data_IF_061991157983
#
_entry.id   IF_061991157983
#
_cell.length_a   1.000
_cell.length_b   1.000
_cell.length_c   1.000
_cell.angle_alpha   90.00
_cell.angle_beta   90.00
_cell.angle_gamma   90.00
#
_symmetry.space_group_name_H-M   'P 1'
#
loop_
_entity.id
_entity.type
_entity.pdbx_description
1 polymer ?
#
# COMPACT_ATOMS: atom_id res chain seq x y z
N UNK A 1 -25.26 -2.65 -1.98
CA UNK A 1 -23.61 -2.14 -1.30
C UNK A 1 -22.66 -2.71 -1.62
N UNK A 2 -21.59 -2.20 -2.28
CA UNK A 2 -20.34 -2.78 -2.94
C UNK A 2 -19.77 -3.33 -1.30
N UNK A 3 -19.61 -4.69 -1.58
CA UNK A 3 -18.84 -5.51 -0.54
C UNK A 3 -17.52 -5.22 -0.38
N UNK A 4 -16.90 -5.55 0.74
CA UNK A 4 -15.35 -5.74 1.14
C UNK A 4 -14.41 -6.20 -0.43
N UNK A 5 -14.82 -7.33 -0.64
CA UNK A 5 -14.17 -8.07 -2.21
C UNK A 5 -14.10 -7.24 -3.27
N UNK A 6 -15.35 -6.71 -3.66
CA UNK A 6 -15.71 -5.73 -5.05
C UNK A 6 -14.89 -4.38 -4.75
N UNK A 7 -14.55 -3.85 -3.32
CA UNK A 7 -13.82 -2.75 -3.20
C UNK A 7 -12.35 -3.20 -3.37
N UNK A 8 -11.65 -4.15 -2.97
CA UNK A 8 -10.19 -4.58 -2.98
C UNK A 8 -10.30 -5.00 -4.12
N UNK A 9 -10.89 -5.51 -5.02
CA UNK A 9 -10.96 -5.55 -6.86
C UNK A 9 -10.66 -4.08 -7.88
N UNK A 10 -11.48 -3.31 -6.83
CA UNK A 10 -11.90 -1.74 -7.73
C UNK A 10 -10.43 -1.43 -8.65
N UNK A 11 -9.63 -1.80 -7.53
CA UNK A 11 -8.13 -1.51 -8.01
C UNK A 11 -8.00 -1.50 -9.14
N UNK A 12 -8.27 -2.73 -9.57
CA UNK A 12 -7.93 -3.27 -11.04
C UNK A 12 -8.47 -2.48 -12.26
N UNK A 13 -9.37 -2.07 -11.54
CA UNK A 13 -10.23 -1.27 -13.04
C UNK A 13 -9.16 0.01 -13.66
N UNK A 14 -8.23 0.71 -12.36
CA UNK A 14 -7.58 1.92 -12.82
C UNK A 14 -6.38 1.41 -12.46
N UNK A 15 -5.30 0.31 -12.78
CA UNK A 15 -4.53 -0.46 -12.56
C UNK A 15 -3.20 0.71 -13.00
N UNK A 16 -3.24 0.93 -14.46
CA UNK A 16 -2.24 2.01 -14.72
C UNK A 16 -2.51 3.40 -14.36
N UNK A 17 -3.72 3.84 -14.18
CA UNK A 17 -3.47 5.68 -12.94
C UNK A 17 -2.80 5.07 -11.66
N UNK A 18 -3.17 4.01 -11.08
CA UNK A 18 -2.77 3.81 -10.04
C UNK A 18 -0.82 3.33 -10.18
N UNK A 19 -0.47 2.97 -11.09
CA UNK A 19 0.60 2.73 -11.62
C UNK A 19 1.43 3.98 -11.08
N UNK A 20 0.94 4.96 -12.22
CA UNK A 20 1.32 5.99 -12.79
C UNK A 20 1.34 6.99 -11.30
N UNK A 21 0.17 6.86 -10.72
CA UNK A 21 0.01 8.39 -9.24
C UNK A 21 0.50 7.70 -7.99
N UNK A 22 0.76 6.41 -8.04
CA UNK A 22 0.70 6.34 -6.28
C UNK A 22 2.05 6.37 -5.98
N UNK A 23 2.42 6.88 -4.47
CA UNK A 23 3.92 6.74 -4.32
C UNK A 23 4.47 5.29 -3.86
N UNK A 24 5.55 5.02 -4.49
CA UNK A 24 6.13 4.04 -3.62
C UNK A 24 6.88 4.75 -2.16
N UNK A 25 7.46 3.63 -1.27
CA UNK A 25 7.73 3.97 0.20
C UNK A 25 9.42 4.06 -0.01
N UNK A 26 9.62 5.06 0.72
CA UNK A 26 11.44 5.88 0.48
C UNK A 26 12.23 4.91 0.77
N UNK A 27 13.18 4.41 0.24
CA UNK A 27 14.24 3.32 0.55
C UNK A 27 14.58 3.55 2.03
N UNK A 28 14.79 4.43 2.57
CA UNK A 28 14.84 4.55 3.91
C UNK A 28 13.82 3.42 5.07
N UNK A 29 12.48 3.42 4.05
CA UNK A 29 11.78 2.88 4.90
C UNK A 29 12.22 1.45 4.75
N UNK A 30 12.47 1.24 3.48
CA UNK A 30 12.40 -0.48 3.19
C UNK A 30 13.73 -0.97 3.89
N UNK A 31 14.91 0.06 3.98
CA UNK A 31 16.15 -0.52 4.94
C UNK A 31 16.48 -0.56 6.04
N UNK A 32 14.95 -0.45 6.69
CA UNK A 32 14.75 -0.42 8.17
C UNK A 32 13.60 -1.52 8.25
N UNK A 33 13.03 -2.19 7.22
CA UNK A 33 11.73 -3.42 7.47
C UNK A 33 12.56 -4.77 7.09
N UNK A 34 13.71 -4.62 6.01
CA UNK A 34 13.97 -5.54 4.83
C UNK A 34 15.35 -5.96 6.08
N UNK A 35 16.04 -7.53 6.68
CA UNK A 35 16.79 -7.56 7.21
C UNK A 35 18.22 -7.23 6.33
N UNK A 36 19.55 -6.75 7.04
CA UNK A 36 20.52 -6.56 5.99
C UNK A 36 21.43 -8.42 5.40
N UNK A 37 21.36 -8.01 4.33
CA UNK A 37 21.83 -9.35 3.61
C UNK A 37 20.47 -10.57 4.07
N UNK A 38 18.91 -10.00 3.45
CA UNK A 38 18.14 -10.55 3.62
C UNK A 38 18.30 -11.05 1.78
N UNK A 39 18.45 -12.59 1.39
CA UNK A 39 18.38 -12.97 0.51
C UNK A 39 16.65 -13.21 -0.52
N UNK A 40 15.72 -13.55 -0.05
CA UNK A 40 14.12 -13.84 -0.39
C UNK A 40 13.57 -12.53 0.68
N UNK A 41 12.95 -12.03 -0.12
CA UNK A 41 11.60 -11.02 -0.16
C UNK A 41 10.23 -11.37 -0.48
N UNK A 42 9.44 -11.05 0.04
CA UNK A 42 8.29 -11.44 -0.80
C UNK A 42 7.36 -9.81 -0.32
N UNK A 43 6.79 -9.11 -1.27
CA UNK A 43 5.74 -8.25 -1.41
C UNK A 43 4.33 -8.99 -1.62
N UNK A 44 4.00 -8.81 -0.58
CA UNK A 44 2.70 -9.42 -0.28
C UNK A 44 0.97 -8.30 -0.32
N UNK A 45 -0.01 -8.58 -1.05
CA UNK A 45 -0.82 -7.98 -1.95
C UNK A 45 0.04 -6.48 -2.56
N UNK A 46 1.09 -7.28 -3.84
CA UNK A 46 2.01 -6.17 -4.24
C UNK A 46 0.98 -5.09 -5.36
N UNK A 47 -0.10 -5.06 -5.55
CA UNK A 47 -0.93 -4.51 -6.08
C UNK A 47 0.07 -4.33 -8.02
N UNK A 48 0.51 -3.41 -8.31
CA UNK A 48 0.56 -2.74 -9.04
C UNK A 48 2.58 -3.07 -9.60
N UNK A 49 2.95 -3.24 -7.98
CA UNK A 49 4.69 -3.32 -8.04
C UNK A 49 5.18 -2.18 -7.46
N UNK A 50 4.68 -1.03 -6.65
CA UNK A 50 5.50 0.02 -6.68
C UNK A 50 6.63 -0.43 -5.55
N UNK A 51 6.15 -1.58 -4.51
CA UNK A 51 7.19 -1.74 -3.39
C UNK A 51 7.89 -2.67 -4.48
N UNK A 52 7.63 -3.90 -5.03
CA UNK A 52 8.61 -4.62 -5.12
C UNK A 52 9.47 -4.02 -6.44
N UNK A 53 9.34 -2.80 -6.80
CA UNK A 53 10.33 -2.29 -8.16
C UNK A 53 11.28 -1.65 -6.88
N UNK A 54 10.97 -0.95 -5.81
CA UNK A 54 11.92 -0.63 -4.72
C UNK A 54 12.96 -1.18 -3.89
N UNK A 55 12.10 -2.76 -3.99
CA UNK A 55 12.93 -4.17 -3.43
C UNK A 55 13.78 -4.18 -4.15
N UNK A 56 13.52 -4.66 -5.64
CA UNK A 56 14.63 -4.86 -6.92
C UNK A 56 15.75 -3.93 -7.31
N UNK A 57 15.64 -2.32 -6.89
CA UNK A 57 16.16 -1.32 -6.80
C UNK A 57 17.29 -1.55 -5.80
N UNK A 58 17.46 -2.39 -4.49
CA UNK A 58 18.48 -2.01 -3.64
C UNK A 58 19.62 -2.26 -3.88
N UNK A 59 20.77 -2.24 -3.17
CA UNK A 59 21.71 -2.17 -3.16
C UNK A 59 22.35 -3.04 -1.84
N UNK A 60 22.70 -4.21 -1.25
CA UNK A 60 22.43 -5.22 -2.16
C UNK A 60 21.45 -5.69 -2.65
N UNK A 61 20.95 -5.76 -3.86
CA UNK A 61 19.77 -6.45 -3.93
C UNK A 61 19.41 -8.01 -3.85
N UNK A 62 18.57 -8.56 -3.10
CA UNK A 62 18.16 -9.68 -2.54
C UNK A 62 17.61 -10.04 -3.74
N UNK A 63 18.61 -11.62 -3.87
CA UNK A 63 18.81 -13.01 -4.91
C UNK A 63 17.09 -13.53 -5.52
N UNK A 64 16.45 -13.39 -4.48
CA UNK A 64 15.24 -13.85 -4.58
C UNK A 64 13.77 -12.71 -4.30
N UNK A 65 13.33 -11.97 -5.07
CA UNK A 65 12.09 -11.05 -4.64
C UNK A 65 10.89 -11.93 -5.52
N UNK A 66 10.16 -12.26 -4.58
CA UNK A 66 8.68 -12.25 -4.73
C UNK A 66 7.63 -11.86 -4.81
N UNK A 67 6.55 -11.44 -5.22
CA UNK A 67 4.97 -10.82 -5.21
C UNK A 67 4.15 -11.53 -5.80
N UNK A 68 3.20 -11.16 -4.68
CA UNK A 68 1.87 -12.00 -4.57
C UNK A 68 0.78 -11.47 -4.85
N UNK A 69 -0.17 -11.31 -5.80
CA UNK A 69 -0.93 -10.45 -6.07
C UNK A 69 -2.56 -11.08 -6.50
N UNK A 70 -3.71 -10.86 -5.94
CA UNK A 70 -4.67 -11.43 -6.37
C UNK A 70 -5.40 -10.89 -7.87
N UNK A 71 -5.61 -9.48 -8.24
CA UNK A 71 -6.09 -9.17 -9.00
C UNK A 71 -5.30 -10.01 -10.17
N UNK A 72 -5.73 -9.88 -11.33
CA UNK A 72 -5.09 -10.50 -12.41
C UNK A 72 -4.65 -9.06 -13.43
N UNK A 73 -5.14 -8.32 -13.15
CA UNK A 73 -4.96 -7.18 -13.78
C UNK A 73 -4.19 -6.22 -13.08
N UNK A 74 -3.81 -6.62 -12.33
CA UNK A 74 -2.75 -5.66 -11.12
C UNK A 74 -1.38 -6.44 -11.26
N UNK A 75 -1.71 -8.07 -11.51
CA UNK A 75 -0.54 -8.60 -11.91
C UNK A 75 0.09 -8.40 -13.15
N UNK A 76 -0.90 -8.12 -14.29
CA UNK A 76 -0.36 -8.21 -15.47
C UNK A 76 0.70 -7.26 -15.76
N UNK A 77 0.11 -5.52 -14.69
CA UNK A 77 1.26 -4.45 -14.76
C UNK A 77 2.23 -4.73 -14.10
N UNK A 78 1.92 -5.06 -12.82
CA UNK A 78 3.76 -6.09 -11.94
C UNK A 78 4.45 -6.67 -12.87
N UNK A 79 3.74 -7.70 -13.68
CA UNK A 79 4.66 -8.88 -14.56
C UNK A 79 5.48 -7.74 -15.59
N UNK A 80 4.61 -6.88 -16.21
CA UNK A 80 5.42 -6.05 -16.77
C UNK A 80 6.12 -5.21 -16.18
N UNK A 81 6.33 -4.42 -15.31
CA UNK A 81 6.83 -3.47 -14.38
C UNK A 81 7.96 -4.30 -13.41
N UNK A 82 8.06 -5.56 -13.11
CA UNK A 82 9.29 -5.59 -12.59
C UNK A 82 9.58 -7.59 -13.14
N UNK A 83 10.03 -6.77 -14.55
CA UNK A 83 10.97 -8.17 -15.57
C UNK A 83 11.56 -8.94 -14.08
N UNK A 84 11.85 -10.25 -13.88
CA UNK A 84 12.78 -10.78 -12.79
C UNK A 84 12.48 -10.83 -11.65
N UNK A 85 11.04 -10.09 -10.88
CA UNK A 85 10.39 -10.77 -9.98
C UNK A 85 9.47 -11.93 -10.28
N UNK A 86 9.40 -12.83 -9.06
CA UNK A 86 8.62 -14.11 -9.08
C UNK A 86 7.08 -13.49 -8.65
N UNK A 87 6.20 -13.56 -9.71
CA UNK A 87 5.03 -13.22 -9.87
C UNK A 87 4.03 -13.72 -9.76
N UNK A 88 3.46 -14.27 -8.71
CA UNK A 88 2.24 -15.21 -8.40
C UNK A 88 0.87 -14.99 -8.36
N UNK A 89 0.11 -15.67 -8.48
CA UNK A 89 -1.50 -15.55 -8.12
C UNK A 89 -1.29 -16.19 -6.86
N UNK A 90 -1.92 -15.17 -5.37
CA UNK A 90 -2.11 -15.11 -4.44
C UNK A 90 -2.91 -13.95 -3.36
N UNK A 91 -3.08 -14.92 -1.73
CA UNK A 91 -3.82 -13.63 -0.70
C UNK A 91 -3.22 -14.30 0.23
N UNK A 92 -2.92 -12.96 1.27
CA UNK A 92 -2.23 -13.49 2.26
C UNK A 92 -2.82 -14.26 3.71
N UNK A 93 -4.29 -14.59 3.16
CA UNK A 93 -4.69 -16.24 3.92
C UNK A 93 -4.23 -17.39 2.93
N UNK A 94 -3.68 -17.53 2.16
CA UNK A 94 -3.04 -18.84 1.34
C UNK A 94 -2.13 -18.24 0.33
N UNK A 95 -0.81 -17.87 1.23
CA UNK A 95 -0.14 -18.00 -0.17
C UNK A 95 0.89 -18.98 -0.40
N UNK A 96 0.67 -18.90 -1.80
CA UNK A 96 1.99 -20.24 -2.69
C UNK A 96 3.10 -20.15 -2.18
N UNK A 97 3.87 -19.84 -1.03
CA UNK A 97 5.57 -20.16 -1.22
C UNK A 97 5.21 -21.33 -0.01
N UNK A 98 6.63 -22.35 0.08
CA UNK A 98 6.85 -23.03 1.11
C UNK A 98 7.01 -22.58 2.32
N UNK A 99 7.53 -23.10 3.20
CA UNK A 99 7.49 -22.93 4.83
C UNK A 99 9.00 -21.98 4.77
N UNK A 100 9.16 -21.32 5.81
CA UNK A 100 10.60 -20.78 6.02
C UNK A 100 11.37 -20.41 4.57
N UNK A 101 10.33 -19.61 3.66
CA UNK A 101 11.15 -19.29 2.54
C UNK A 101 11.63 -18.09 2.04
N UNK A 102 11.23 -17.15 3.12
CA UNK A 102 11.12 -16.12 3.08
C UNK A 102 12.28 -15.58 4.22
N UNK A 103 13.46 -14.19 4.32
CA UNK A 103 13.57 -13.52 4.95
C UNK A 103 12.83 -12.10 5.34
N UNK A 104 12.24 -11.83 4.39
CA UNK A 104 10.99 -10.53 4.70
C UNK A 104 9.89 -10.90 4.14
N UNK A 105 8.50 -10.32 5.02
CA UNK A 105 7.53 -10.16 4.10
C UNK A 105 7.06 -8.39 4.38
N UNK A 106 6.59 -8.01 3.12
CA UNK A 106 6.43 -6.45 3.56
C UNK A 106 4.92 -6.45 2.37
N UNK A 107 4.05 -5.72 3.14
CA UNK A 107 2.93 -5.29 2.95
C UNK A 107 2.34 -4.23 3.02
N UNK A 108 2.38 -3.00 1.84
CA UNK A 108 2.22 -1.73 1.58
C UNK A 108 0.90 -1.54 1.14
N UNK A 109 0.09 -0.51 2.04
CA UNK A 109 -1.70 -0.61 2.08
C UNK A 109 -2.33 -1.21 2.14
N UNK A 110 -1.86 -2.59 2.19
CA UNK A 110 -3.11 -3.52 2.08
C UNK A 110 -3.36 -4.40 3.16
N UNK A 111 -2.79 -4.48 4.62
CA UNK A 111 -2.72 -4.70 5.47
C UNK A 111 -4.89 -4.60 6.25
N UNK A 112 -5.52 -4.22 5.60
CA UNK A 112 -6.47 -3.88 6.52
C UNK A 112 -7.81 -4.60 5.46
N UNK A 113 -6.93 -4.95 4.43
CA UNK A 113 -7.76 -5.94 3.65
C UNK A 113 -7.52 -7.28 4.10
N UNK A 114 -6.62 -7.85 4.78
CA UNK A 114 -6.35 -9.32 5.54
C UNK A 114 -7.41 -9.38 6.30
N UNK A 115 -7.49 -10.96 6.77
CA UNK A 115 -8.21 -11.47 7.98
C UNK A 115 -6.89 -12.00 9.04
N UNK A 116 -6.63 -11.01 9.70
CA UNK A 116 -5.58 -10.93 11.02
C UNK A 116 -5.60 -13.11 11.08
N UNK A 117 -6.54 -13.12 11.52
CA UNK A 117 -6.52 -14.72 12.30
C UNK A 117 -6.00 -15.83 11.16
N UNK A 118 -6.02 -15.81 10.15
CA UNK A 118 -5.57 -16.17 8.73
C UNK A 118 -4.55 -16.30 7.94
N UNK A 119 -4.67 -14.73 8.12
CA UNK A 119 -2.93 -14.11 6.88
C UNK A 119 -1.73 -14.38 7.94
N UNK A 120 -2.05 -14.12 9.72
CA UNK A 120 -0.88 -14.02 9.89
C UNK A 120 -0.19 -15.24 10.42
N UNK A 121 -1.11 -16.37 10.90
CA UNK A 121 -0.28 -18.12 10.38
C UNK A 121 0.13 -18.38 9.45
N UNK A 122 0.09 -17.51 7.77
CA UNK A 122 0.68 -18.25 6.54
C UNK A 122 1.40 -17.31 5.92
N UNK A 123 1.86 -15.85 6.71
CA UNK A 123 2.75 -14.79 6.45
C UNK A 123 4.24 -15.32 8.00
N UNK A 124 3.55 -15.73 9.03
CA UNK A 124 4.57 -16.40 9.94
C UNK A 124 5.20 -17.92 9.30
N UNK A 125 4.42 -18.90 8.73
CA UNK A 125 4.63 -19.80 8.30
C UNK A 125 6.09 -19.64 7.13
N UNK A 126 5.20 -18.78 6.10
CA UNK A 126 6.61 -18.24 5.08
C UNK A 126 7.88 -17.95 5.32
N UNK A 127 7.76 -16.84 6.89
CA UNK A 127 9.00 -16.30 7.07
C UNK A 127 10.17 -17.21 7.89
N UNK A 128 11.51 -17.05 7.53
CA UNK A 128 12.20 -17.43 8.40
C UNK A 128 12.77 -17.18 9.67
N UNK A 129 12.97 -18.00 10.83
CA UNK A 129 13.10 -17.54 11.76
C UNK A 129 14.05 -16.64 12.29
N UNK A 130 14.09 -15.42 12.48
CA UNK A 130 14.30 -13.91 12.59
C UNK A 130 14.40 -13.22 11.24
N UNK A 131 13.24 -13.67 10.35
CA UNK A 131 12.68 -12.85 9.40
C UNK A 131 11.93 -11.67 9.81
N UNK A 132 11.44 -11.06 8.46
CA UNK A 132 10.74 -9.99 9.32
C UNK A 132 9.03 -9.80 8.73
N UNK A 133 8.07 -9.24 9.43
CA UNK A 133 7.33 -8.63 8.47
C UNK A 133 7.18 -7.03 8.60
N UNK A 134 7.12 -6.49 7.55
CA UNK A 134 6.74 -5.04 7.29
C UNK A 134 5.83 -4.74 7.01
N UNK A 135 4.74 -3.71 7.44
CA UNK A 135 4.34 -2.90 7.29
C UNK A 135 3.56 -1.25 7.19
N UNK A 136 3.70 -1.45 5.92
CA UNK A 136 3.69 -0.02 5.28
C UNK A 136 2.02 1.07 5.08
N UNK A 137 2.45 2.22 5.55
CA UNK A 137 1.23 3.14 5.18
C UNK A 137 1.97 4.45 4.63
N UNK A 138 2.10 4.62 3.44
CA UNK A 138 2.57 6.21 2.99
C UNK A 138 0.90 7.07 2.45
N UNK A 139 1.06 8.47 3.59
CA UNK A 139 0.32 9.47 3.64
C UNK A 139 0.64 10.57 3.32
N UNK A 140 0.12 11.31 2.84
CA UNK A 140 0.81 13.25 2.19
C UNK A 140 0.76 13.54 4.34
N UNK A 141 1.50 14.56 3.77
CA UNK A 141 1.29 15.33 5.54
C UNK A 141 0.65 16.36 6.02
N UNK A 142 -0.43 15.83 5.91
CA UNK A 142 -1.96 16.92 6.70
C UNK A 142 -1.00 17.96 7.74
N UNK A 143 -0.24 17.80 8.02
CA UNK A 143 0.81 18.81 8.97
C UNK A 143 0.53 20.20 8.46
N UNK A 144 1.19 20.58 7.06
CA UNK A 144 0.78 21.16 6.08
C UNK A 144 -0.23 21.84 5.57
N UNK A 145 -0.73 22.75 5.52
CA UNK A 145 -2.10 23.73 6.00
C UNK A 145 -2.41 23.26 4.28
N UNK A 146 -1.99 23.37 3.27
CA UNK A 146 -2.39 22.80 1.73
C UNK A 146 -2.56 21.52 1.51
N UNK A 147 -2.15 20.89 1.99
CA UNK A 147 -1.80 19.34 1.98
C UNK A 147 -3.12 19.02 3.17
N UNK A 148 -3.31 19.75 4.18
CA UNK A 148 -5.07 19.39 5.20
C UNK A 148 -5.54 19.48 4.22
N UNK A 149 -5.82 20.87 3.28
CA UNK A 149 -6.82 21.11 3.02
C UNK A 149 -7.78 20.07 1.15
N UNK A 150 -6.34 20.14 0.74
CA UNK A 150 -6.12 18.88 -0.64
C UNK A 150 -6.34 17.46 -0.17
N UNK A 151 -6.40 17.34 1.46
CA UNK A 151 -6.75 15.91 1.87
C UNK A 151 -8.52 15.99 2.17
N UNK A 152 -8.86 16.92 3.01
CA UNK A 152 -10.39 17.49 3.27
C UNK A 152 -11.09 17.17 1.70
N UNK A 153 -10.29 17.45 0.76
CA UNK A 153 -11.65 17.24 -0.51
C UNK A 153 -11.69 15.69 -0.95
N UNK A 154 -10.91 14.46 -0.07
CA UNK A 154 -11.08 13.33 -0.64
C UNK A 154 -11.27 12.46 0.69
N UNK A 155 -11.81 13.11 1.75
CA UNK A 155 -12.40 13.19 2.94
C UNK A 155 -13.78 13.29 3.35
N UNK A 156 -14.11 14.11 2.62
CA UNK A 156 -15.86 14.33 2.54
C UNK A 156 -16.30 13.72 1.37
N UNK A 157 -15.75 13.67 0.01
CA UNK A 157 -16.43 12.66 -0.84
C UNK A 157 -16.60 10.84 -0.28
N UNK A 158 -15.40 10.67 0.80
CA UNK A 158 -15.54 9.31 1.03
C UNK A 158 -16.78 9.64 2.32
N UNK A 159 -16.75 10.57 2.88
CA UNK A 159 -17.56 10.72 4.15
C UNK A 159 -19.41 10.68 3.77
N UNK A 160 -19.17 11.27 2.37
CA UNK A 160 -20.71 11.35 1.80
C UNK A 160 -20.96 10.00 1.27
N UNK A 161 -20.18 9.06 0.65
CA UNK A 161 -20.14 7.42 0.27
C UNK A 161 -20.23 6.53 1.51
N UNK A 162 -19.34 7.20 2.65
CA UNK A 162 -20.08 5.98 3.68
C UNK A 162 -21.30 6.40 4.44
N UNK A 163 -21.83 7.30 4.60
CA UNK A 163 -22.72 7.73 5.04
C UNK A 163 -24.05 7.39 4.54
N UNK A 164 -24.09 6.74 2.78
CA UNK A 164 -25.23 6.70 2.26
C UNK A 164 -24.58 5.07 2.44
N UNK A 165 -23.52 3.74 2.42
CA UNK A 165 -23.69 3.01 2.59
C UNK A 165 -23.60 2.24 3.94
N UNK A 166 -24.15 3.06 5.09
CA UNK A 166 -24.22 2.40 6.16
C UNK A 166 -22.66 1.84 6.86
N UNK A 167 -21.53 2.37 6.72
CA UNK A 167 -20.43 1.44 6.94
C UNK A 167 -19.72 2.23 8.00
N UNK A 168 -19.33 2.23 9.23
CA UNK A 168 -19.62 2.89 10.24
C UNK A 168 -18.11 2.09 10.57
N UNK A 169 -17.40 1.36 9.62
CA UNK A 169 -16.19 0.74 10.27
C UNK A 169 -14.60 1.83 10.21
N UNK A 170 -13.68 1.79 10.98
CA UNK A 170 -12.35 2.39 10.72
C UNK A 170 -11.49 1.57 10.00
N UNK A 171 -10.76 1.60 9.31
CA UNK A 171 -9.38 1.21 8.45
C UNK A 171 -8.73 0.83 9.86
N UNK A 172 -8.20 -0.59 10.09
CA UNK A 172 -7.58 -1.23 11.09
C UNK A 172 -6.71 -1.14 10.76
N UNK A 173 -5.68 0.42 10.76
CA UNK A 173 -4.41 0.53 10.94
C UNK A 173 -3.45 -0.16 12.60
N UNK A 174 -3.86 -0.36 12.64
CA UNK A 174 -3.34 -1.25 14.29
C UNK A 174 -2.82 -3.25 13.17
N UNK A 175 -1.74 -3.12 13.34
CA UNK A 175 -1.06 -4.45 13.34
C UNK A 175 -1.45 -5.44 14.31
N UNK A 176 -2.09 -6.56 14.54
CA UNK A 176 -2.64 -6.90 15.86
C UNK A 176 -2.43 -8.68 15.22
N UNK A 177 -1.83 -9.43 16.18
CA UNK A 177 -2.02 -10.53 15.96
C UNK A 177 -2.19 -11.71 16.75
N UNK A 178 -3.11 -12.70 16.51
CA UNK A 178 -3.69 -13.82 17.32
C UNK A 178 -2.99 -14.13 18.29
N UNK A 179 -3.19 -14.45 19.79
CA UNK A 179 -2.48 -14.94 20.58
C UNK A 179 -1.83 -16.27 20.47
N UNK A 180 -0.26 -16.40 21.11
CA UNK A 180 0.69 -17.76 20.53
C UNK A 180 0.87 -17.40 19.60
N UNK A 181 0.70 -15.96 18.48
CA UNK A 181 1.83 -16.08 17.14
C UNK A 181 3.40 -15.51 17.78
N UNK A 182 4.19 -16.26 17.48
CA UNK A 182 5.33 -16.31 17.17
C UNK A 182 5.95 -14.95 16.44
N UNK A 183 5.45 -14.14 16.72
CA UNK A 183 5.83 -12.42 16.38
C UNK A 183 6.33 -11.79 17.47
N UNK A 184 7.37 -11.02 17.75
CA UNK A 184 7.43 -10.07 18.49
C UNK A 184 6.53 -8.75 18.58
N UNK A 185 6.33 -8.55 19.56
CA UNK A 185 5.65 -6.83 19.40
C UNK A 185 6.32 -5.98 17.91
N UNK A 186 5.01 -5.38 17.42
CA UNK A 186 5.60 -4.44 16.41
C UNK A 186 6.38 -3.30 16.46
N UNK A 187 7.05 -2.70 16.41
CA UNK A 187 8.44 -1.65 16.11
C UNK A 187 7.90 -0.74 15.03
N UNK A 188 7.59 0.75 15.70
CA UNK A 188 7.25 1.87 14.60
C UNK A 188 8.18 2.73 14.14
N UNK A 189 8.23 2.97 12.97
CA UNK A 189 9.12 4.06 12.69
C UNK A 189 8.15 5.15 11.78
N UNK A 190 8.91 6.28 11.44
CA UNK A 190 8.26 7.56 10.88
C UNK A 190 9.14 7.48 10.02
N UNK A 191 9.15 7.96 8.41
CA UNK A 191 10.36 8.47 7.58
C UNK A 191 9.07 9.27 6.83
N UNK A 192 9.91 10.72 6.91
CA UNK A 192 9.45 11.95 6.24
C UNK A 192 9.84 12.22 4.84
N UNK A 193 9.61 12.45 3.99
CA UNK A 193 10.25 12.84 2.49
C UNK A 193 9.17 13.67 1.52
N UNK A 194 9.51 14.12 0.18
CA UNK A 194 9.15 15.15 0.05
C UNK A 194 8.96 13.67 -1.92
N UNK A 195 7.96 14.56 -2.53
CA UNK A 195 7.82 13.72 -4.02
C UNK A 195 7.46 15.20 -4.90
N UNK A 196 8.57 15.61 -5.95
CA UNK A 196 7.79 16.49 -6.78
C UNK A 196 6.63 16.15 -7.58
N UNK A 197 5.61 16.63 -7.64
CA UNK A 197 4.33 16.76 -8.36
C UNK A 197 3.57 17.81 -9.09
N UNK A 198 3.00 17.43 -10.28
CA UNK A 198 2.69 18.76 -10.88
C UNK A 198 0.86 18.51 -10.20
N UNK A 199 0.52 19.66 -10.63
CA UNK A 199 -1.01 19.84 -10.93
C UNK A 199 -2.00 18.47 -11.12
N UNK A 200 -1.71 17.75 -12.28
CA UNK A 200 -1.79 16.97 -13.11
C UNK A 200 -1.74 15.52 -12.29
N UNK A 201 -0.38 15.64 -11.60
CA UNK A 201 -0.12 14.43 -10.76
C UNK A 201 -0.79 14.15 -9.64
N UNK A 202 -1.23 15.37 -8.92
CA UNK A 202 -1.92 15.72 -7.43
C UNK A 202 -3.37 15.62 -7.75
N UNK A 203 -4.25 15.67 -9.03
CA UNK A 203 -5.31 15.48 -9.45
C UNK A 203 -5.70 13.90 -10.10
N UNK A 204 -4.75 13.25 -10.86
CA UNK A 204 -4.62 11.95 -10.70
C UNK A 204 -4.29 10.83 -9.79
N UNK A 205 -3.71 11.46 -8.49
CA UNK A 205 -3.48 10.63 -7.37
C UNK A 205 -4.37 10.74 -6.88
N UNK A 206 -5.48 11.91 -6.19
CA UNK A 206 -6.72 11.58 -5.70
C UNK A 206 -7.86 10.60 -6.27
N UNK A 207 -7.75 10.37 -7.81
CA UNK A 207 -8.72 9.70 -8.12
C UNK A 207 -8.18 8.09 -8.17
N UNK A 208 -6.71 7.66 -8.05
CA UNK A 208 -6.75 6.64 -7.25
C UNK A 208 -7.06 5.79 -5.96
N UNK A 209 -7.80 6.65 -5.38
CA UNK A 209 -8.58 6.46 -4.12
C UNK A 209 -9.70 5.77 -3.99
N UNK A 210 -9.67 4.69 -3.43
CA UNK A 210 -11.18 3.53 -3.22
C UNK A 210 -12.45 4.26 -3.49
N UNK A 211 -12.55 5.06 -1.97
CA UNK A 211 -13.88 6.40 -2.07
C UNK A 211 -13.71 6.92 -3.54
N UNK A 212 -13.12 7.31 -4.60
CA UNK A 212 -13.44 8.05 -5.64
C UNK A 212 -13.57 6.93 -6.86
N UNK A 213 -12.73 5.81 -6.70
CA UNK A 213 -13.06 4.72 -8.23
C UNK A 213 -14.80 4.35 -7.85
N UNK A 214 -15.34 4.39 -6.42
CA UNK A 214 -16.43 3.73 -6.39
C UNK A 214 -17.53 4.70 -6.61
N UNK A 215 -17.11 6.44 -6.47
CA UNK A 215 -18.13 7.37 -6.89
C UNK A 215 -19.00 6.53 -8.69
N UNK A 216 -20.08 7.43 -8.22
CA UNK A 216 -21.17 7.71 -9.53
C UNK A 216 -20.47 8.18 -10.50
N UNK A 217 -20.66 8.57 -11.88
CA UNK A 217 -19.98 9.31 -12.45
C UNK A 217 -20.40 11.04 -12.25
N UNK A 218 -21.42 11.20 -11.94
CA UNK A 218 -21.52 12.53 -11.83
C UNK A 218 -20.70 13.11 -10.62
N UNK A 219 -20.88 12.37 -9.22
CA UNK A 219 -20.23 12.78 -7.98
C UNK A 219 -18.56 12.64 -8.62
N UNK A 220 -18.17 11.70 -9.14
CA UNK A 220 -16.71 11.76 -10.28
C UNK A 220 -16.40 12.80 -10.64
N UNK A 221 -17.23 13.47 -11.40
CA UNK A 221 -17.06 14.57 -12.06
C UNK A 221 -16.78 15.77 -11.28
N UNK A 222 -17.99 16.22 -9.99
CA UNK A 222 -17.96 17.05 -9.37
C UNK A 222 -16.95 17.16 -8.55
N UNK A 223 -16.55 15.51 -7.91
CA UNK A 223 -15.00 15.63 -7.11
C UNK A 223 -13.72 16.42 -7.85
N UNK A 224 -13.68 15.99 -9.29
CA UNK A 224 -12.94 16.33 -10.01
C UNK A 224 -12.56 18.04 -10.30
N UNK A 225 -13.96 18.67 -10.83
CA UNK A 225 -14.23 19.75 -10.92
C UNK A 225 -13.68 21.05 -9.64
N UNK A 226 -13.79 20.07 -8.42
CA UNK A 226 -13.49 20.65 -6.57
C UNK A 226 -11.97 20.29 -6.78
N UNK A 227 -11.19 19.20 -7.37
CA UNK A 227 -9.87 19.13 -7.02
C UNK A 227 -9.07 20.10 -8.46
N UNK A 228 -9.56 20.14 -9.30
CA UNK A 228 -9.25 21.08 -10.27
C UNK A 228 -9.13 22.69 -10.05
N UNK A 229 -10.63 23.30 -9.28
CA UNK A 229 -10.60 24.03 -8.74
C UNK A 229 -9.92 24.87 -7.27
N UNK A 230 -9.27 23.91 -6.79
CA UNK A 230 -8.48 23.59 -5.72
C UNK A 230 -7.42 24.16 -6.51
N UNK A 231 -6.42 23.40 -6.90
CA UNK A 231 -4.98 23.30 -7.97
C UNK A 231 -5.15 24.62 -8.59
N UNK A 232 -6.33 24.67 -9.27
CA UNK A 232 -5.79 26.05 -9.91
C UNK A 232 -5.65 27.85 -8.96
N UNK A 233 -6.01 27.34 -7.89
CA UNK A 233 -5.93 28.45 -7.02
C UNK A 233 -4.26 28.54 -6.29
N UNK A 234 -3.84 27.77 -6.48
CA UNK A 234 -2.36 27.67 -6.16
C UNK A 234 -1.51 28.04 -6.98
N UNK A 235 -0.35 28.97 -6.10
CA UNK A 235 0.57 29.67 -6.69
C UNK A 235 2.07 29.17 -7.97
N UNK A 236 1.97 27.78 -7.81
CA UNK A 236 2.36 26.62 -8.36
C UNK A 236 2.12 25.89 -9.64
N UNK A 237 2.43 25.39 -10.03
CA UNK A 237 2.20 24.51 -11.45
C UNK A 237 2.92 22.79 -10.86
N UNK A 238 4.32 22.91 -10.18
CA UNK A 238 4.81 21.83 -9.57
C UNK A 238 5.25 22.08 -7.85
N UNK A 239 5.06 21.45 -7.47
CA UNK A 239 5.17 21.36 -5.91
C UNK A 239 6.20 20.14 -5.36
N UNK A 240 6.64 20.24 -4.17
CA UNK A 240 7.03 18.93 -3.45
C UNK A 240 6.27 18.57 -2.51
N UNK A 241 5.18 17.67 -2.75
CA UNK A 241 4.25 16.97 -1.73
C UNK A 241 4.70 16.04 -0.45
N UNK A 242 4.51 16.97 0.61
CA UNK A 242 4.88 16.53 1.85
C UNK A 242 4.80 15.10 2.27
N UNK A 243 5.15 13.94 2.43
CA UNK A 243 4.83 12.81 2.72
C UNK A 243 5.41 11.91 4.00
N UNK A 244 4.21 10.78 4.67
CA UNK A 244 4.82 10.41 5.76
C UNK A 244 4.73 8.71 5.39
N UNK A 245 6.09 7.98 5.04
CA UNK A 245 5.70 6.79 5.17
C UNK A 245 5.60 6.16 7.12
N UNK A 246 4.56 5.59 7.39
CA UNK A 246 4.55 5.01 8.46
C UNK A 246 4.86 3.62 8.20
N UNK A 247 6.33 2.88 9.30
CA UNK A 247 6.50 1.64 9.18
C UNK A 247 6.18 1.11 9.76
N UNK A 248 5.50 -0.43 10.39
CA UNK A 248 5.37 -1.69 11.26
C UNK A 248 6.45 -2.31 11.22
N UNK A 249 7.53 -2.94 12.46
CA UNK A 249 8.60 -4.19 12.04
C UNK A 249 7.86 -4.78 13.05
N UNK A 250 7.59 -6.28 12.85
CA UNK A 250 7.78 -7.68 13.81
C UNK A 250 8.73 -8.30 13.09
N UNK A 251 9.55 -9.36 13.91
CA UNK A 251 10.38 -10.95 14.04
C UNK A 251 9.64 -11.92 14.22
N UNK A 252 9.76 -12.61 13.08
CA UNK A 252 9.62 -14.04 13.45
C UNK A 252 10.61 -14.86 14.77
N UNK A 253 9.86 -15.26 15.61
CA UNK A 253 10.40 -15.46 17.15
C UNK A 253 10.73 -17.25 16.52
N UNK A 254 11.40 -17.80 17.50
CA UNK A 254 11.11 -19.35 17.73
C UNK A 254 10.31 -19.99 18.51
N UNK A 255 9.41 -20.51 17.61
CA UNK A 255 8.21 -21.33 18.20
C UNK A 255 8.72 -22.45 19.19
#
# INVERSE_FOLDING_TARGET
MVDRETRRLSFGSVAADYDRYRPSPPPQALDWLIPAGAAAVLDLAAGTGAVTREIMARTPRPARVVAVEPDARMRAVLAARCPGAEVLEGQGEAIPLPDASVDAVLISAAWHWLDPERAVPEITRVLRVGGTLGVIWTSRDDRVPWVAEFNALARESREADRARQGFSGRRRREVTFPPGTPMSPPAERRVTFSLPMTSEQLAGLLGTYSGVITLDPERRADFSRRVRAFLDRQPWDQVDLPMICRCLRSTRLPG
#
